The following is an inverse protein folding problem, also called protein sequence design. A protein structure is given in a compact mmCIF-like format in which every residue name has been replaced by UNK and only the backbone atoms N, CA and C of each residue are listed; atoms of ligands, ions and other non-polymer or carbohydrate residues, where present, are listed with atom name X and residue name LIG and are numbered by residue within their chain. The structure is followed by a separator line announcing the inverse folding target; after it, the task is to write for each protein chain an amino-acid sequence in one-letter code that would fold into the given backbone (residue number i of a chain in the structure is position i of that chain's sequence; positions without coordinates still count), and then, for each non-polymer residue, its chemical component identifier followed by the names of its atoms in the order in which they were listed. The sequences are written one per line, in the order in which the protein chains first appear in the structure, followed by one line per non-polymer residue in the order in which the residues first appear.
data_IF_462904943986
#
_entry.id   IF_462904943986
#
_cell.length_a   1.000
_cell.length_b   1.000
_cell.length_c   1.000
_cell.angle_alpha   90.00
_cell.angle_beta   90.00
_cell.angle_gamma   90.00
#
_symmetry.space_group_name_H-M   'P 1'
#
loop_
_entity.id
_entity.type
_entity.pdbx_description
1 polymer ?
#
# COMPACT_ATOMS: atom_id res chain seq x y z
N UNK A 1 5.82 -7.86 -11.45
CA UNK A 1 4.98 -6.66 -12.47
C UNK A 1 6.35 -5.86 -13.05
N UNK A 2 6.65 -4.56 -12.81
CA UNK A 2 7.90 -4.02 -13.67
C UNK A 2 8.72 -4.52 -15.09
N UNK A 3 9.46 -5.64 -14.33
CA UNK A 3 10.05 -6.19 -15.88
C UNK A 3 9.37 -6.40 -16.76
N UNK A 4 7.77 -7.25 -16.56
CA UNK A 4 7.18 -8.09 -17.32
C UNK A 4 6.57 -6.45 -18.37
N UNK A 5 6.19 -5.77 -17.94
CA UNK A 5 6.04 -4.16 -18.11
C UNK A 5 6.76 -4.03 -19.33
N UNK A 6 8.38 -3.61 -18.67
CA UNK A 6 9.23 -3.08 -19.26
C UNK A 6 9.23 -3.92 -20.57
N UNK A 7 9.07 -4.96 -20.77
CA UNK A 7 9.47 -6.18 -22.06
C UNK A 7 8.35 -5.81 -23.18
N UNK A 8 7.19 -5.79 -22.17
CA UNK A 8 6.28 -5.49 -22.95
C UNK A 8 6.29 -4.24 -24.07
N UNK A 9 6.40 -2.99 -23.18
CA UNK A 9 6.67 -2.08 -24.14
C UNK A 9 8.11 -2.24 -25.02
N UNK A 10 9.19 -2.52 -24.35
CA UNK A 10 10.43 -2.71 -25.35
C UNK A 10 10.19 -3.88 -26.52
N UNK A 11 8.83 -4.94 -26.58
CA UNK A 11 8.94 -5.81 -27.68
C UNK A 11 7.65 -4.78 -28.50
N UNK A 12 7.11 -4.21 -27.73
CA UNK A 12 5.82 -3.06 -28.66
C UNK A 12 6.72 -1.84 -29.42
N UNK A 13 7.80 -1.44 -28.52
CA UNK A 13 8.94 -0.21 -29.22
C UNK A 13 8.86 -0.67 -30.68
N UNK A 14 8.69 -0.06 -31.82
CA UNK A 14 9.17 -0.31 -33.57
C UNK A 14 9.67 1.00 -34.17
N UNK A 15 10.39 0.59 -35.06
CA UNK A 15 10.70 2.03 -35.70
C UNK A 15 10.76 3.82 -35.23
N UNK A 16 11.67 3.56 -34.00
CA UNK A 16 11.98 4.46 -33.50
C UNK A 16 11.13 5.45 -32.52
N UNK A 17 9.99 4.76 -32.13
CA UNK A 17 8.67 4.91 -31.22
C UNK A 17 8.71 4.07 -30.80
N UNK A 18 8.76 4.56 -29.03
CA UNK A 18 9.37 4.19 -27.95
C UNK A 18 7.60 4.11 -27.14
N UNK A 19 7.23 2.78 -27.15
CA UNK A 19 6.24 3.07 -25.69
C UNK A 19 6.59 2.88 -24.47
N UNK A 20 5.98 4.06 -23.64
CA UNK A 20 6.09 4.47 -22.87
C UNK A 20 5.45 3.53 -21.70
N UNK A 21 5.98 3.64 -20.25
CA UNK A 21 5.14 2.47 -19.40
C UNK A 21 4.48 3.71 -18.01
N UNK A 22 3.43 3.53 -17.47
CA UNK A 22 3.06 4.11 -16.62
C UNK A 22 2.88 3.39 -15.08
N UNK A 23 3.94 3.95 -14.46
CA UNK A 23 3.94 3.52 -13.22
C UNK A 23 3.02 4.09 -12.54
N UNK A 24 2.13 3.05 -11.33
CA UNK A 24 0.76 3.54 -10.58
C UNK A 24 1.21 3.13 -9.25
N UNK A 25 0.93 3.73 -8.41
CA UNK A 25 1.56 3.31 -7.02
C UNK A 25 -0.07 2.28 -6.46
N UNK A 26 0.51 1.10 -6.05
CA UNK A 26 -0.32 0.05 -5.51
C UNK A 26 -1.60 0.66 -4.81
N UNK A 27 -1.05 1.64 -3.66
CA UNK A 27 -2.03 1.84 -2.46
C UNK A 27 -3.09 2.99 -3.13
N UNK A 28 -2.44 3.60 -4.18
CA UNK A 28 -3.10 4.89 -4.70
C UNK A 28 -4.48 3.85 -5.98
N UNK A 29 -4.03 2.68 -6.37
CA UNK A 29 -5.14 1.49 -7.24
C UNK A 29 -6.30 1.04 -5.88
N UNK A 30 -5.88 0.43 -4.91
CA UNK A 30 -6.45 0.15 -3.74
C UNK A 30 -7.39 1.72 -3.04
N UNK A 31 -7.22 2.81 -2.85
CA UNK A 31 -8.21 3.89 -3.09
C UNK A 31 -8.99 3.86 -4.06
N UNK A 32 -8.42 3.99 -5.25
CA UNK A 32 -9.53 3.85 -6.44
C UNK A 32 -10.24 2.77 -6.42
N UNK A 33 -9.85 1.53 -6.50
CA UNK A 33 -10.63 0.14 -6.18
C UNK A 33 -11.71 0.26 -4.88
N UNK A 34 -12.11 0.89 -3.94
CA UNK A 34 -12.62 1.41 -2.91
C UNK A 34 -13.36 2.32 -3.42
N UNK A 35 -13.06 3.75 -3.95
CA UNK A 35 -14.00 4.55 -4.23
C UNK A 35 -14.94 4.02 -5.63
N UNK A 36 -14.47 3.02 -6.56
CA UNK A 36 -14.83 2.47 -7.54
C UNK A 36 -16.56 1.22 -6.64
N UNK A 37 -15.85 0.72 -5.66
CA UNK A 37 -17.27 0.21 -5.34
C UNK A 37 -17.65 0.32 -4.11
N UNK A 38 -17.51 1.33 -3.28
CA UNK A 38 -18.17 1.77 -2.23
C UNK A 38 -18.33 3.09 -2.06
N UNK A 39 -17.72 3.75 -3.37
CA UNK A 39 -17.96 5.43 -3.35
C UNK A 39 -16.81 5.88 -2.38
N UNK A 40 -16.00 5.37 -1.31
CA UNK A 40 -15.09 6.27 -0.65
C UNK A 40 -13.98 7.63 -1.50
N UNK A 41 -13.97 8.78 -0.72
CA UNK A 41 -13.48 9.93 -1.68
C UNK A 41 -12.11 10.18 -0.79
N UNK A 42 -12.24 9.55 0.56
CA UNK A 42 -11.14 9.70 1.60
C UNK A 42 -10.73 8.27 2.44
N UNK A 43 -9.70 7.81 1.91
CA UNK A 43 -9.26 6.89 1.97
C UNK A 43 -7.73 6.79 2.58
N UNK A 44 -7.85 5.81 3.62
CA UNK A 44 -6.49 5.26 4.22
C UNK A 44 -6.42 3.67 3.98
N UNK A 45 -4.95 3.88 2.29
CA UNK A 45 -4.84 2.61 2.06
C UNK A 45 -4.65 1.88 2.59
N UNK A 46 -4.58 0.51 3.28
CA UNK A 46 -4.02 -0.18 3.64
C UNK A 46 -3.73 -1.62 3.19
N UNK A 47 -2.47 -2.28 3.00
CA UNK A 47 -2.16 -3.57 2.60
C UNK A 47 -1.28 -4.39 3.68
N UNK A 48 -1.36 -5.69 3.72
CA UNK A 48 -0.86 -6.53 4.86
C UNK A 48 0.46 -6.95 3.71
N UNK A 49 1.64 -6.35 4.20
CA UNK A 49 3.30 -5.88 3.95
C UNK A 49 3.49 -7.46 4.12
N UNK A 50 3.00 -8.21 5.32
CA UNK A 50 3.95 -9.74 5.72
C UNK A 50 4.71 -9.24 6.62
N UNK A 51 4.92 -10.20 7.72
CA UNK A 51 5.83 -9.71 8.80
C UNK A 51 5.41 -9.30 10.19
N UNK A 52 3.81 -9.22 10.17
CA UNK A 52 3.48 -8.44 11.26
C UNK A 52 3.42 -6.53 11.03
N UNK A 53 3.30 -6.34 9.86
CA UNK A 53 3.65 -5.17 9.11
C UNK A 53 2.51 -4.76 7.92
N UNK A 54 2.22 -3.06 7.75
CA UNK A 54 1.18 -3.11 6.82
C UNK A 54 1.53 -1.74 6.18
N UNK A 55 1.72 -2.08 4.60
CA UNK A 55 1.85 -0.81 3.86
C UNK A 55 0.57 0.03 4.04
N UNK A 56 0.37 1.38 4.52
CA UNK A 56 0.23 2.64 4.62
C UNK A 56 -0.01 3.71 3.68
N UNK A 57 -0.96 4.39 3.49
CA UNK A 57 -1.16 6.31 2.84
C UNK A 57 -2.39 6.30 2.78
N UNK A 58 -2.43 7.73 3.06
CA UNK A 58 -3.87 7.75 3.36
C UNK A 58 -3.90 9.18 1.86
N UNK A 59 -5.04 9.19 0.93
CA UNK A 59 -5.32 9.57 -0.58
C UNK A 59 -6.89 9.87 -0.31
N UNK A 60 -7.05 11.81 -0.59
CA UNK A 60 -8.23 12.10 -1.19
C UNK A 60 -8.41 12.21 -2.18
N UNK A 61 -9.56 12.33 -2.87
CA UNK A 61 -10.19 11.86 -4.22
C UNK A 61 -10.52 13.64 -4.39
N UNK A 62 -10.07 14.76 -5.03
CA UNK A 62 -10.84 15.78 -5.46
C UNK A 62 -10.16 16.07 -6.81
N UNK A 63 -10.68 17.06 -7.75
CA UNK A 63 -10.63 17.35 -8.97
C UNK A 63 -10.66 16.04 -9.94
N UNK A 64 -11.37 15.08 -9.27
CA UNK A 64 -10.64 13.29 -10.32
C UNK A 64 -9.79 13.22 -10.22
N UNK A 65 -9.04 13.58 -9.48
CA UNK A 65 -7.50 12.69 -9.20
C UNK A 65 -7.50 12.63 -7.76
N UNK A 66 -6.62 11.92 -7.32
CA UNK A 66 -6.47 11.08 -5.71
C UNK A 66 -5.09 12.00 -5.63
N UNK A 67 -5.02 12.46 -4.29
CA UNK A 67 -4.01 13.24 -3.76
C UNK A 67 -3.41 12.42 -2.53
N UNK A 68 -2.01 12.46 -2.66
CA UNK A 68 -1.55 11.84 -1.59
C UNK A 68 -1.15 12.90 -0.57
N UNK A 69 -1.98 12.57 1.04
CA UNK A 69 -1.95 13.69 2.15
C UNK A 69 -0.24 13.51 3.18
N UNK A 70 0.32 12.28 2.76
CA UNK A 70 1.55 12.26 3.68
C UNK A 70 1.94 11.06 2.83
N UNK A 71 3.77 10.70 3.60
CA UNK A 71 4.36 9.50 2.83
C UNK A 71 4.05 7.82 2.82
N UNK A 72 3.86 7.47 2.00
CA UNK A 72 3.86 6.28 1.95
C UNK A 72 4.77 5.53 3.14
N UNK A 73 4.04 4.87 4.16
CA UNK A 73 4.73 3.92 5.48
C UNK A 73 4.60 2.50 4.96
N UNK A 74 5.40 2.01 5.98
CA UNK A 74 5.53 0.41 6.60
C UNK A 74 5.78 -0.03 7.67
N UNK A 75 5.13 -0.58 8.50
CA UNK A 75 5.25 -0.93 10.18
C UNK A 75 4.16 -1.71 10.54
N UNK A 76 4.03 -1.52 11.99
CA UNK A 76 2.96 -2.58 12.63
C UNK A 76 2.22 -1.87 12.56
N UNK A 77 0.36 -2.74 12.72
CA UNK A 77 -0.68 -2.35 12.14
C UNK A 77 -0.85 -1.50 13.37
N UNK A 78 -0.76 -1.38 14.26
CA UNK A 78 -0.93 -0.63 15.49
C UNK A 78 -0.37 1.16 15.32
N UNK A 79 0.75 0.83 14.93
CA UNK A 79 1.32 2.12 14.85
C UNK A 79 0.76 3.20 13.11
N UNK A 80 -0.11 2.61 12.81
CA UNK A 80 -1.33 3.19 11.67
C UNK A 80 -1.80 4.23 11.90
N UNK A 81 -1.44 5.72 11.63
CA UNK A 81 -2.17 7.08 12.10
C UNK A 81 -4.07 6.63 11.66
N UNK A 82 -4.66 6.89 12.81
CA UNK A 82 -5.73 7.15 12.47
C UNK A 82 -6.07 8.80 11.71
N UNK A 83 -6.98 9.09 10.80
CA UNK A 83 -7.32 9.98 10.62
C UNK A 83 -8.87 10.44 10.27
N UNK A 84 -9.21 11.64 11.09
CA UNK A 84 -11.12 11.33 11.32
C UNK A 84 -11.71 11.64 9.84
N UNK A 85 -12.74 10.57 9.49
CA UNK A 85 -13.88 11.24 8.38
C UNK A 85 -13.00 10.07 7.13
N UNK A 86 -11.62 9.23 7.15
CA UNK A 86 -11.17 8.67 6.38
C UNK A 86 -11.49 6.49 6.39
N UNK A 87 -11.75 5.98 5.68
CA UNK A 87 -12.13 4.81 5.45
C UNK A 87 -10.85 4.16 5.07
N UNK A 88 -10.88 2.91 5.82
CA UNK A 88 -9.52 1.92 5.64
C UNK A 88 -10.03 1.29 4.76
N UNK A 89 -8.69 1.23 3.31
CA UNK A 89 -9.58 0.54 2.52
C UNK A 89 -8.25 -0.69 2.27
N UNK A 90 -8.38 -2.17 1.66
CA UNK A 90 -7.93 -3.21 1.61
C UNK A 90 -7.42 -4.06 2.21
N UNK A 91 -6.69 -5.11 2.65
CA UNK A 91 -7.16 -6.29 2.66
C UNK A 91 -6.11 -6.54 4.30
N UNK A 92 -5.67 -5.55 4.56
CA UNK A 92 -4.95 -5.52 6.08
C UNK A 92 -5.86 -5.96 7.08
N UNK A 93 -7.20 -5.59 6.87
CA UNK A 93 -8.23 -5.80 8.13
C UNK A 93 -8.45 -7.05 8.29
N UNK A 94 -8.09 -8.26 7.55
CA UNK A 94 -8.28 -9.38 7.62
C UNK A 94 -7.43 -10.43 8.66
N UNK A 95 -5.83 -10.10 8.30
CA UNK A 95 -4.97 -10.70 9.33
C UNK A 95 -4.84 -9.96 10.63
N UNK A 96 -4.93 -8.72 10.85
CA UNK A 96 -5.00 -7.29 12.21
C UNK A 96 -5.52 -7.41 12.64
N UNK A 97 -7.24 -7.42 12.70
CA UNK A 97 -8.65 -7.60 13.14
C UNK A 97 -8.52 -6.08 13.76
N UNK A 98 -8.34 -6.03 14.95
CA UNK A 98 -8.95 -4.80 15.73
C UNK A 98 -7.31 -4.33 16.09
N UNK A 99 -6.39 -4.90 16.10
CA UNK A 99 -5.26 -3.88 15.53
C UNK A 99 -4.67 -2.95 15.12
N UNK A 100 -5.48 -3.13 13.69
CA UNK A 100 -5.60 -1.94 12.70
C UNK A 100 -6.73 -1.06 12.96
N UNK A 101 -6.70 -0.08 13.73
CA UNK A 101 -7.52 1.49 13.60
C UNK A 101 -9.06 0.55 14.10
N UNK A 102 -9.58 0.07 14.76
CA UNK A 102 -11.18 -0.29 14.90
C UNK A 102 -12.22 0.42 15.08
N UNK A 103 -11.73 1.98 15.56
CA UNK A 103 -13.00 2.74 15.24
C UNK A 103 -13.00 3.45 13.69
N UNK A 104 -12.06 3.22 13.29
CA UNK A 104 -12.88 3.77 11.64
C UNK A 104 -13.31 2.58 10.70
N UNK A 105 -14.38 3.03 9.58
CA UNK A 105 -15.08 2.05 9.02
C UNK A 105 -13.64 1.52 7.72
N UNK A 106 -14.21 0.25 7.88
CA UNK A 106 -13.25 -0.64 6.83
C UNK A 106 -14.21 -1.09 5.52
N UNK A 107 -13.33 -1.25 5.02
CA UNK A 107 -14.04 -1.74 3.42
C UNK A 107 -12.88 -2.48 2.67
N UNK A 108 -13.31 -3.74 2.10
CA UNK A 108 -12.16 -4.70 1.48
C UNK A 108 -12.27 -4.20 -0.08
N UNK A 109 -10.95 -3.42 -0.13
CA UNK A 109 -10.26 -3.45 -1.73
C UNK A 109 -9.28 -4.25 -2.16
N UNK A 110 -8.49 -3.81 -3.32
CA UNK A 110 -7.72 -4.58 -3.90
C UNK A 110 -7.07 -3.85 -4.94
N UNK A 111 -5.62 -3.70 -5.60
CA UNK A 111 -5.15 -3.05 -6.34
C UNK A 111 -5.34 -3.47 -8.01
N UNK A 112 -6.62 -3.32 -8.25
CA UNK A 112 -7.87 -4.19 -9.77
C UNK A 112 -6.71 -4.15 -10.64
N UNK A 113 -7.16 -4.39 -11.75
CA UNK A 113 -6.73 -4.28 -13.20
C UNK A 113 -7.90 -2.73 -13.80
N UNK A 114 -9.12 -2.86 -13.11
CA UNK A 114 -9.95 -1.68 -13.62
C UNK A 114 -9.53 -0.93 -12.71
N UNK A 115 -9.33 -0.83 -11.52
CA UNK A 115 -8.75 0.34 -10.90
C UNK A 115 -7.38 0.72 -11.53
N UNK A 116 -6.70 0.34 -12.16
CA UNK A 116 -5.17 1.23 -12.94
C UNK A 116 -5.71 1.49 -13.88
N UNK A 117 -6.79 0.94 -14.46
CA UNK A 117 -7.19 1.39 -16.06
C UNK A 117 -7.85 2.77 -16.14
N UNK A 118 -8.99 2.62 -14.86
CA UNK A 118 -9.38 3.85 -14.33
C UNK A 118 -8.29 5.40 -14.06
N UNK A 119 -7.49 5.13 -13.39
CA UNK A 119 -6.47 5.91 -12.96
C UNK A 119 -5.52 6.55 -14.17
N UNK A 120 -5.43 5.41 -14.95
CA UNK A 120 -4.66 5.77 -16.33
C UNK A 120 -4.82 6.94 -17.04
N UNK A 121 -5.73 7.71 -16.92
CA UNK A 121 -5.73 8.63 -18.20
C UNK A 121 -5.97 10.26 -17.47
N UNK A 122 -6.15 10.49 -16.33
CA UNK A 122 -5.41 11.60 -15.25
C UNK A 122 -3.97 11.22 -14.99
N UNK A 123 -3.26 10.27 -14.59
CA UNK A 123 -2.14 9.98 -14.22
C UNK A 123 -1.57 10.55 -16.07
N UNK A 124 -1.97 9.96 -17.03
CA UNK A 124 -1.34 10.05 -18.42
C UNK A 124 -1.39 11.64 -18.76
N UNK A 125 -2.42 12.42 -18.10
CA UNK A 125 -2.39 13.66 -18.35
C UNK A 125 -1.39 14.60 -17.26
N UNK A 126 -1.37 14.10 -16.12
CA UNK A 126 -0.09 14.92 -15.47
C UNK A 126 1.13 14.67 -15.67
N UNK A 127 1.27 13.79 -17.26
CA UNK A 127 2.58 13.44 -17.82
C UNK A 127 3.32 11.83 -17.11
N UNK A 128 2.91 11.36 -15.99
CA UNK A 128 3.36 10.11 -15.26
C UNK A 128 4.09 9.07 -15.78
N UNK A 129 3.51 9.19 -16.86
CA UNK A 129 4.77 7.97 -18.22
C UNK A 129 5.90 8.20 -18.09
N UNK A 130 6.35 7.28 -18.17
CA UNK A 130 8.28 7.27 -17.93
C UNK A 130 8.45 6.55 -19.44
N UNK A 131 10.14 6.25 -19.67
CA UNK A 131 10.65 5.41 -20.56
C UNK A 131 10.65 4.06 -20.21
N UNK A 132 10.36 3.00 -20.91
CA UNK A 132 10.51 1.66 -20.22
C UNK A 132 11.51 0.98 -18.93
N UNK A 133 12.76 1.62 -19.65
CA UNK A 133 13.83 1.55 -18.57
C UNK A 133 13.99 2.11 -17.55
N UNK A 134 12.92 3.30 -17.11
CA UNK A 134 12.82 4.16 -16.07
C UNK A 134 11.54 3.48 -15.42
N UNK A 135 10.82 2.02 -15.27
CA UNK A 135 9.90 2.39 -14.56
C UNK A 135 10.21 0.76 -13.70
N UNK A 136 10.55 1.58 -12.88
CA UNK A 136 10.94 0.58 -11.29
C UNK A 136 10.37 0.50 -10.55
N UNK A 137 10.26 -0.27 -9.37
CA UNK A 137 9.32 -0.74 -8.28
C UNK A 137 10.24 0.25 -7.02
N UNK A 138 9.25 0.91 -6.63
CA UNK A 138 9.39 1.62 -5.36
C UNK A 138 9.48 0.96 -4.19
N UNK A 139 10.41 0.93 -3.48
CA UNK A 139 10.69 -0.27 -2.19
C UNK A 139 10.28 1.63 -1.10
N UNK A 140 9.69 1.11 -0.36
CA UNK A 140 9.48 1.67 1.00
C UNK A 140 9.94 1.04 2.38
N UNK A 141 9.94 -0.11 1.95
CA UNK A 141 10.79 -0.86 3.73
C UNK A 141 12.39 -0.77 2.81
N UNK A 142 12.89 -0.18 3.84
CA UNK A 142 14.94 -0.35 4.35
C UNK A 142 15.31 -1.27 4.53
N UNK A 143 14.54 -2.48 5.76
CA UNK A 143 14.95 -3.85 5.92
C UNK A 143 14.20 -5.10 5.88
N UNK A 144 14.82 -5.42 4.97
CA UNK A 144 13.75 -6.84 4.84
C UNK A 144 14.41 -8.23 5.55
N UNK A 145 15.27 -7.79 6.52
CA UNK A 145 15.77 -8.83 7.04
C UNK A 145 16.31 -8.28 8.68
N UNK A 146 16.33 -8.46 9.37
CA UNK A 146 16.55 -8.39 10.84
C UNK A 146 17.98 -9.05 11.30
N UNK A 147 19.13 -8.84 11.36
CA UNK A 147 20.18 -9.07 12.16
C UNK A 147 20.09 -10.23 12.87
N UNK A 148 21.25 -10.81 13.27
CA UNK A 148 21.34 -12.00 14.09
C UNK A 148 21.15 -11.00 15.81
N UNK A 149 22.07 -10.21 15.98
CA UNK A 149 21.79 -9.59 17.11
C UNK A 149 20.50 -8.80 17.54
N UNK A 150 19.71 -8.42 16.66
CA UNK A 150 18.03 -8.29 16.27
C UNK A 150 17.03 -8.90 16.70
N UNK A 151 17.40 -10.19 16.14
CA UNK A 151 16.81 -11.17 16.43
C UNK A 151 17.02 -11.86 18.20
N UNK A 152 18.51 -12.18 18.28
CA UNK A 152 18.38 -12.38 20.07
C UNK A 152 17.56 -11.45 20.50
N UNK A 153 17.93 -9.80 20.41
CA UNK A 153 17.58 -8.82 21.54
C UNK A 153 15.73 -9.14 21.31
N UNK A 154 15.16 -9.17 20.52
CA UNK A 154 13.77 -9.60 20.45
C UNK A 154 13.29 -10.90 20.65
N UNK A 155 14.20 -12.01 20.97
CA UNK A 155 14.05 -13.52 22.00
C UNK A 155 13.94 -12.93 23.17
N UNK A 156 14.74 -11.65 23.37
CA UNK A 156 15.24 -11.42 24.97
C UNK A 156 13.98 -11.05 25.38
N UNK A 157 13.95 -9.96 24.76
CA UNK A 157 12.79 -8.92 25.38
C UNK A 157 10.82 -10.14 25.37
N UNK A 158 10.65 -10.60 24.39
CA UNK A 158 9.75 -11.83 24.50
C UNK A 158 9.82 -12.86 25.97
N UNK A 159 10.94 -13.33 26.55
CA UNK A 159 11.46 -13.66 27.28
C UNK A 159 11.20 -13.30 28.63
N UNK A 160 11.51 -11.99 28.87
CA UNK A 160 11.62 -11.07 29.82
C UNK A 160 10.36 -10.85 30.43
N UNK A 161 8.95 -10.69 28.87
CA UNK A 161 7.85 -10.19 29.39
C UNK A 161 7.15 -11.15 30.79
N UNK A 162 6.95 -10.54 32.13
CA UNK A 162 6.10 -11.60 32.86
C UNK A 162 4.83 -12.21 32.85
N UNK A 163 5.18 -13.76 33.18
CA UNK A 163 3.70 -14.19 32.68
C UNK A 163 3.09 -13.50 33.79
N UNK A 164 1.47 -13.17 32.93
CA UNK A 164 0.94 -12.76 34.22
C UNK A 164 -0.05 -13.68 35.26
N UNK A 165 0.07 -13.95 36.60
CA UNK A 165 -0.34 -14.99 36.81
C UNK A 165 -1.77 -14.81 36.92
N UNK A 166 -2.41 -15.84 36.72
CA UNK A 166 -3.88 -15.81 36.64
C UNK A 166 -4.63 -16.40 37.97
N UNK A 167 -5.57 -15.29 38.55
CA UNK A 167 -6.08 -15.58 39.82
C UNK A 167 -7.11 -16.71 40.14
N UNK A 168 -6.37 -17.35 40.65
CA UNK A 168 -7.39 -18.53 41.22
C UNK A 168 -8.04 -18.64 41.95
N UNK A 169 -9.77 -18.46 41.91
CA UNK A 169 -10.72 -18.29 43.00
C UNK A 169 -11.13 -19.76 42.90
#
# INVERSE_FOLDING_TARGET
ACAISQGLAFAASSQGQQVPVLPVDTLMAVAEDARLQHGCTQVLACLDARMDEVYSAPYVFADAQWLLQTELAVGPPQDVMAIDGFTVAGNAQAPYGERLLPALPHVHAMPTASALLNLAPALLAQGRAVAAQDALPLYIRDKVAKTTAEREALKANQQAAPEQATPRA
#
